data_IF_186531253005
#
_entry.id   IF_186531253005
#
_cell.length_a   1.000
_cell.length_b   1.000
_cell.length_c   1.000
_cell.angle_alpha   90.00
_cell.angle_beta   90.00
_cell.angle_gamma   90.00
#
_symmetry.space_group_name_H-M   'P 1'
#
loop_
_entity.id
_entity.type
_entity.pdbx_description
1 polymer ?
#
# COMPACT_ATOMS: atom_id res chain seq x y z
N UNK A 1 6.93 -5.12 22.90
CA UNK A 1 6.61 -6.69 22.47
C UNK A 1 7.43 -6.79 21.27
N UNK A 2 7.66 -7.35 20.94
CA UNK A 2 8.47 -8.12 19.23
C UNK A 2 7.88 -7.76 18.10
N UNK A 3 8.48 -7.67 17.49
CA UNK A 3 7.98 -7.03 15.98
C UNK A 3 7.15 -8.41 15.36
N UNK A 4 6.12 -8.55 14.62
CA UNK A 4 5.50 -9.48 14.47
C UNK A 4 5.12 -9.67 12.67
N UNK A 5 5.08 -9.98 11.63
CA UNK A 5 5.06 -9.95 10.43
C UNK A 5 3.62 -9.82 9.73
N UNK A 6 3.01 -8.92 9.26
CA UNK A 6 1.39 -9.17 8.69
C UNK A 6 1.49 -10.27 7.63
N UNK A 7 0.85 -11.15 7.92
CA UNK A 7 0.09 -11.82 6.40
C UNK A 7 0.76 -12.03 4.82
N UNK A 8 0.00 -10.35 5.15
CA UNK A 8 0.28 -10.06 3.51
C UNK A 8 1.46 -9.67 2.99
N UNK A 9 2.89 -9.87 4.19
CA UNK A 9 4.04 -10.07 3.58
C UNK A 9 4.68 -11.20 3.88
N UNK A 10 4.22 -12.33 4.39
CA UNK A 10 4.13 -13.75 4.99
C UNK A 10 3.78 -14.31 3.18
N UNK A 11 2.71 -13.60 2.65
CA UNK A 11 2.10 -13.98 0.81
C UNK A 11 2.80 -13.94 -0.01
N UNK A 12 3.57 -12.32 0.15
CA UNK A 12 4.93 -11.87 -0.39
C UNK A 12 6.14 -12.64 -1.16
N UNK A 13 6.19 -12.67 0.14
CA UNK A 13 7.28 -13.69 0.10
C UNK A 13 7.66 -15.29 -0.28
N UNK A 14 6.30 -16.06 0.14
CA UNK A 14 6.15 -17.11 -0.52
C UNK A 14 5.56 -16.98 -1.96
N UNK A 15 5.03 -16.14 -2.50
CA UNK A 15 5.05 -15.59 -4.00
C UNK A 15 6.37 -15.39 -4.63
N UNK A 16 6.91 -14.39 -3.89
CA UNK A 16 8.56 -14.39 -4.35
C UNK A 16 9.53 -15.87 -4.31
N UNK A 17 9.12 -16.81 -3.30
CA UNK A 17 9.76 -17.76 -3.33
C UNK A 17 9.22 -18.82 -4.91
N UNK A 18 8.21 -18.63 -5.16
CA UNK A 18 7.84 -19.43 -6.51
C UNK A 18 8.56 -19.31 -7.58
N UNK A 19 8.40 -17.74 -7.69
CA UNK A 19 9.36 -16.64 -8.89
C UNK A 19 10.59 -17.45 -8.48
N UNK A 20 11.12 -17.38 -7.56
CA UNK A 20 13.04 -17.64 -7.83
C UNK A 20 13.19 -19.07 -7.74
N UNK A 21 12.24 -20.09 -7.88
CA UNK A 21 12.45 -21.33 -8.18
C UNK A 21 12.21 -21.35 -9.70
N UNK A 22 11.21 -20.32 -10.57
CA UNK A 22 11.45 -20.41 -11.73
C UNK A 22 12.12 -19.70 -12.65
N UNK A 23 13.19 -18.57 -12.32
CA UNK A 23 14.22 -18.34 -12.36
C UNK A 23 15.22 -18.82 -12.11
N UNK A 24 15.85 -19.60 -11.37
CA UNK A 24 16.73 -21.07 -11.00
C UNK A 24 16.40 -21.69 -11.72
N UNK A 25 15.27 -22.65 -12.29
CA UNK A 25 14.91 -23.34 -12.90
C UNK A 25 15.31 -23.32 -14.26
N UNK A 26 15.27 -21.70 -15.02
CA UNK A 26 15.37 -21.39 -16.30
C UNK A 26 17.32 -21.76 -16.47
N UNK A 27 17.96 -21.78 -15.28
CA UNK A 27 19.68 -21.76 -15.55
C UNK A 27 20.00 -23.32 -15.43
N UNK A 28 19.30 -24.40 -15.02
CA UNK A 28 19.42 -25.69 -14.91
C UNK A 28 18.93 -26.72 -16.47
N UNK A 29 17.65 -25.77 -16.83
CA UNK A 29 17.75 -26.62 -18.50
C UNK A 29 18.27 -26.06 -19.67
N UNK A 30 18.57 -27.09 -20.87
CA UNK A 30 18.72 -26.73 -21.68
C UNK A 30 17.56 -26.04 -22.53
N UNK A 31 17.41 -24.55 -22.26
CA UNK A 31 16.29 -23.91 -23.15
C UNK A 31 16.86 -23.13 -23.77
N UNK A 32 16.06 -22.42 -25.06
CA UNK A 32 16.68 -21.26 -26.03
C UNK A 32 16.67 -20.09 -25.14
N UNK A 33 17.52 -19.23 -25.91
CA UNK A 33 17.69 -17.86 -25.17
C UNK A 33 16.52 -16.84 -24.96
N UNK A 34 15.35 -17.15 -26.18
CA UNK A 34 13.55 -17.00 -26.21
C UNK A 34 13.08 -17.08 -24.74
N UNK A 35 13.17 -18.53 -24.67
CA UNK A 35 12.41 -19.35 -23.48
C UNK A 35 13.01 -18.77 -22.02
N UNK A 36 14.16 -18.20 -21.83
CA UNK A 36 15.14 -17.82 -20.87
C UNK A 36 14.12 -16.50 -20.49
N UNK A 37 14.60 -16.09 -21.33
CA UNK A 37 13.87 -13.88 -21.46
C UNK A 37 12.83 -14.09 -21.36
N UNK A 38 11.50 -14.94 -21.71
CA UNK A 38 10.30 -15.18 -21.63
C UNK A 38 9.99 -15.49 -20.03
N UNK A 39 10.36 -16.63 -19.36
CA UNK A 39 10.70 -16.37 -18.04
C UNK A 39 10.97 -15.76 -17.48
N UNK A 40 12.13 -14.89 -17.45
CA UNK A 40 13.03 -13.77 -16.52
C UNK A 40 11.98 -12.55 -16.61
N UNK A 41 11.24 -12.71 -17.73
CA UNK A 41 9.90 -11.35 -18.21
C UNK A 41 8.61 -11.47 -17.36
N UNK A 42 8.23 -12.85 -17.56
CA UNK A 42 7.37 -13.42 -16.84
C UNK A 42 7.64 -12.91 -15.10
N UNK A 43 8.76 -13.05 -14.69
CA UNK A 43 9.38 -13.14 -13.13
C UNK A 43 9.16 -11.67 -12.91
N UNK A 44 9.57 -10.87 -13.50
CA UNK A 44 9.28 -9.27 -13.56
C UNK A 44 7.97 -8.64 -13.12
N UNK A 45 7.24 -9.46 -14.68
CA UNK A 45 5.40 -8.97 -14.23
C UNK A 45 5.02 -9.73 -12.48
N UNK A 46 5.18 -10.90 -12.08
CA UNK A 46 4.83 -11.46 -11.24
C UNK A 46 5.49 -11.07 -9.94
N UNK A 47 6.34 -10.91 -9.94
CA UNK A 47 7.27 -9.98 -8.76
C UNK A 47 6.56 -8.50 -8.83
N UNK A 48 6.04 -7.44 -9.68
CA UNK A 48 5.53 -6.60 -9.56
C UNK A 48 4.12 -6.35 -8.86
N UNK A 49 3.37 -7.81 -9.67
CA UNK A 49 2.05 -8.03 -9.34
C UNK A 49 1.59 -8.70 -7.96
N UNK A 50 2.66 -9.34 -7.14
CA UNK A 50 2.94 -9.67 -6.29
C UNK A 50 2.82 -8.28 -5.04
N UNK A 51 3.98 -7.63 -5.61
CA UNK A 51 3.91 -6.19 -4.74
C UNK A 51 3.04 -5.31 -4.72
N UNK A 52 2.19 -5.34 -5.65
CA UNK A 52 0.63 -4.69 -5.37
C UNK A 52 -0.18 -4.95 -4.73
N UNK A 53 -0.26 -6.33 -4.22
CA UNK A 53 -1.17 -7.25 -3.95
C UNK A 53 -0.66 -6.61 -2.09
N UNK A 54 0.42 -7.08 -1.94
CA UNK A 54 1.26 -6.46 -0.92
C UNK A 54 -0.02 -5.25 -0.34
N UNK A 55 0.52 -4.66 -1.30
CA UNK A 55 0.15 -3.19 -0.56
C UNK A 55 -1.45 -2.79 -0.77
N UNK A 56 -2.31 -3.99 -1.31
CA UNK A 56 -3.81 -3.77 -1.13
C UNK A 56 -3.93 -4.70 -0.27
N UNK A 57 -3.43 -5.90 0.28
CA UNK A 57 -3.72 -6.85 1.58
C UNK A 57 -3.22 -5.90 2.66
N UNK A 58 -2.19 -5.17 2.62
CA UNK A 58 -1.84 -4.61 3.87
C UNK A 58 -2.48 -3.55 4.50
N UNK A 59 -3.34 -2.20 3.71
CA UNK A 59 -3.89 -1.71 3.67
C UNK A 59 -5.19 -1.94 4.04
N UNK A 60 -6.01 -3.28 3.40
CA UNK A 60 -7.06 -3.83 3.61
C UNK A 60 -7.06 -4.78 5.26
N UNK A 61 -6.09 -5.12 5.52
CA UNK A 61 -5.69 -5.56 7.06
C UNK A 61 -5.35 -4.61 8.05
N UNK A 62 -5.04 -3.59 7.79
CA UNK A 62 -4.40 -2.41 8.38
C UNK A 62 -5.80 -1.36 8.75
N UNK A 63 -6.90 -1.83 7.50
CA UNK A 63 -8.35 -1.00 7.68
C UNK A 63 -8.84 -1.80 8.92
N UNK A 64 -8.98 -3.16 9.46
CA UNK A 64 -9.47 -4.47 10.11
C UNK A 64 -8.99 -3.57 11.40
N UNK A 65 -7.38 -4.03 11.43
CA UNK A 65 -7.04 -2.99 12.59
C UNK A 65 -7.10 -2.17 13.62
N UNK A 66 -7.45 -1.08 12.71
CA UNK A 66 -8.04 -0.23 13.24
C UNK A 66 -9.01 0.15 13.88
N UNK A 67 -10.04 -0.77 13.13
CA UNK A 67 -11.50 -0.62 13.02
C UNK A 67 -11.62 -1.51 14.62
N UNK A 68 -10.58 -2.42 14.72
CA UNK A 68 -11.01 -3.07 16.43
C UNK A 68 -10.59 -2.54 17.06
N UNK A 69 -10.06 -1.32 17.67
CA UNK A 69 -9.72 -0.62 18.25
C UNK A 69 -10.43 0.89 18.48
N UNK A 70 -10.64 1.60 17.12
CA UNK A 70 -11.56 2.75 16.66
C UNK A 70 -12.60 2.74 17.43
N UNK A 71 -13.61 3.04 18.35
CA UNK A 71 -14.41 3.12 18.13
C UNK A 71 -15.32 4.55 17.90
N UNK A 72 -14.72 5.42 17.45
CA UNK A 72 -15.06 7.04 17.28
C UNK A 72 -14.04 7.59 15.96
N UNK A 73 -14.45 8.64 14.95
CA UNK A 73 -13.39 9.60 14.69
C UNK A 73 -12.58 9.86 15.26
N UNK A 74 -12.55 10.69 16.47
CA UNK A 74 -11.52 10.84 17.17
C UNK A 74 -10.18 9.89 17.63
N UNK A 75 -10.12 8.76 17.66
CA UNK A 75 -9.53 8.04 17.70
C UNK A 75 -8.44 7.44 16.58
N UNK A 76 -8.81 7.83 15.15
CA UNK A 76 -7.99 7.94 13.93
C UNK A 76 -7.14 9.47 13.95
N UNK A 77 -6.42 9.22 13.35
CA UNK A 77 -4.77 10.12 12.83
C UNK A 77 -5.55 11.39 12.03
N UNK A 78 -5.60 12.10 12.54
CA UNK A 78 -5.82 13.60 11.66
C UNK A 78 -5.82 13.42 10.10
N UNK A 79 -4.75 13.09 9.59
CA UNK A 79 -4.83 12.99 7.98
C UNK A 79 -5.74 11.85 7.49
N UNK A 80 -5.67 11.03 8.08
CA UNK A 80 -6.85 9.66 8.23
C UNK A 80 -8.32 9.83 7.97
N UNK A 81 -8.51 10.70 9.27
CA UNK A 81 -9.83 11.59 9.24
C UNK A 81 -10.40 12.28 8.50
N UNK A 82 -9.34 13.39 8.01
CA UNK A 82 -9.44 14.20 6.96
C UNK A 82 -9.35 13.39 5.78
N UNK A 83 -8.88 12.82 5.13
CA UNK A 83 -8.69 11.86 3.71
C UNK A 83 -10.50 11.13 3.70
N UNK A 84 -10.79 10.74 4.79
CA UNK A 84 -11.86 9.99 4.59
C UNK A 84 -13.19 10.83 4.74
N UNK A 85 -12.88 11.61 5.53
CA UNK A 85 -14.17 12.81 5.51
C UNK A 85 -14.12 13.25 3.69
N UNK A 86 -12.71 13.66 3.00
CA UNK A 86 -13.12 14.48 1.86
C UNK A 86 -12.76 14.04 0.85
N UNK A 87 -12.48 12.08 1.03
CA UNK A 87 -12.77 11.35 -0.09
C UNK A 87 -14.11 11.09 -0.62
N UNK A 88 -15.09 10.71 1.00
CA UNK A 88 -16.57 10.46 0.90
C UNK A 88 -17.63 11.89 0.51
N UNK A 89 -16.86 13.18 0.69
CA UNK A 89 -17.60 14.29 0.49
C UNK A 89 -18.20 14.43 -0.50
N UNK A 90 -19.12 15.00 -1.53
CA UNK A 90 -19.66 15.05 -2.66
C UNK A 90 -19.14 16.51 -3.32
N UNK A 91 -17.39 16.26 -3.79
CA UNK A 91 -16.40 17.60 -3.90
C UNK A 91 -17.26 18.60 -5.29
N UNK A 92 -17.76 17.43 -5.70
CA UNK A 92 -18.06 18.26 -7.23
C UNK A 92 -18.96 19.54 -6.80
N UNK A 93 -20.04 19.17 -5.76
CA UNK A 93 -21.31 20.45 -5.41
C UNK A 93 -20.39 21.34 -4.66
N UNK A 94 -19.28 21.37 -3.97
CA UNK A 94 -19.30 21.81 -3.09
C UNK A 94 -18.13 23.12 -4.04
N UNK A 95 -16.99 22.50 -4.87
CA UNK A 95 -15.88 23.17 -5.49
C UNK A 95 -17.07 23.85 -6.92
N UNK A 96 -17.76 23.18 -7.30
CA UNK A 96 -18.64 23.92 -8.47
C UNK A 96 -19.25 25.38 -7.59
N UNK A 97 -19.86 24.94 -6.31
CA UNK A 97 -20.48 26.37 -5.60
C UNK A 97 -19.69 27.47 -5.30
N UNK A 98 -17.78 27.09 -5.49
CA UNK A 98 -17.11 27.84 -5.12
C UNK A 98 -16.82 28.44 -6.70
N UNK A 99 -16.69 27.96 -7.78
CA UNK A 99 -16.51 28.74 -9.23
C UNK A 99 -17.47 29.40 -9.83
N UNK A 100 -19.03 29.40 -8.77
CA UNK A 100 -19.85 29.63 -9.33
C UNK A 100 -20.96 28.67 -10.25
N UNK A 101 -20.99 27.51 -10.34
CA UNK A 101 -21.10 26.60 -10.99
C UNK A 101 -22.63 25.79 -10.51
N UNK A 102 -22.64 26.20 -9.37
CA UNK A 102 -23.66 25.69 -8.37
C UNK A 102 -24.08 26.62 -7.39
N UNK A 103 -25.03 26.37 -6.93
CA UNK A 103 -25.66 26.86 -5.82
C UNK A 103 -24.84 26.95 -4.57
N UNK A 104 -24.67 28.01 -3.45
CA UNK A 104 -23.98 27.72 -2.22
C UNK A 104 -24.90 27.13 -1.40
N UNK A 105 -26.22 28.03 -1.61
CA UNK A 105 -27.27 26.67 -0.72
C UNK A 105 -27.11 25.26 -0.81
N UNK A 106 -26.98 25.01 -2.47
CA UNK A 106 -26.72 23.09 -2.43
C UNK A 106 -26.00 22.68 -2.01
N UNK A 107 -24.59 23.24 -2.15
CA UNK A 107 -23.49 23.01 -1.23
C UNK A 107 -23.67 22.53 -0.06
N UNK A 108 -24.19 23.46 1.16
CA UNK A 108 -24.58 23.58 1.95
C UNK A 108 -25.56 22.43 2.15
N UNK A 109 -26.49 22.45 2.15
CA UNK A 109 -27.28 21.09 1.96
C UNK A 109 -26.73 19.52 1.86
N UNK A 110 -25.91 19.84 1.02
CA UNK A 110 -24.83 18.54 0.73
C UNK A 110 -23.74 18.33 2.02
N UNK A 111 -23.15 19.13 2.34
CA UNK A 111 -22.29 19.26 3.65
C UNK A 111 -23.21 18.58 4.39
N UNK A 112 -24.40 19.53 5.03
CA UNK A 112 -25.90 19.26 6.43
C UNK A 112 -25.97 17.67 6.22
N UNK A 113 -25.97 17.06 5.01
CA UNK A 113 -26.30 15.98 5.23
C UNK A 113 -25.04 14.76 4.87
N UNK A 114 -24.10 15.21 4.63
CA UNK A 114 -23.45 14.28 5.08
C UNK A 114 -22.62 14.25 6.16
N UNK A 115 -22.65 15.68 6.63
CA UNK A 115 -22.72 15.30 8.53
C UNK A 115 -23.72 14.20 9.14
N UNK A 116 -25.00 14.92 8.74
CA UNK A 116 -26.09 14.11 9.25
C UNK A 116 -25.69 12.19 9.61
N UNK A 117 -25.08 11.98 7.86
CA UNK A 117 -24.72 10.21 7.63
C UNK A 117 -23.03 10.41 8.17
N UNK A 118 -22.47 9.20 7.47
CA UNK A 118 -21.82 8.26 8.21
C UNK A 118 -20.22 9.54 8.40
N UNK A 119 -20.24 10.90 7.67
CA UNK A 119 -19.13 11.86 7.52
C UNK A 119 -18.96 12.24 9.39
N UNK A 120 -20.33 12.05 9.62
CA UNK A 120 -20.31 13.17 10.94
C UNK A 120 -20.03 11.94 11.78
N UNK A 121 -19.88 10.89 11.63
CA UNK A 121 -18.92 10.15 12.86
C UNK A 121 -17.35 10.42 12.67
N UNK A 122 -17.19 10.97 11.75
CA UNK A 122 -15.55 11.30 11.75
C UNK A 122 -15.41 12.51 12.59
N UNK A 123 -16.04 13.50 12.64
CA UNK A 123 -15.93 14.82 13.44
C UNK A 123 -16.15 14.91 14.72
N UNK A 124 -17.90 13.96 14.82
CA UNK A 124 -18.47 13.93 16.51
C UNK A 124 -18.08 12.83 16.78
N UNK A 125 -16.85 12.70 18.00
CA UNK A 125 -16.24 11.94 18.74
C UNK A 125 -17.69 11.35 19.53
N UNK A 126 -18.77 11.29 19.59
CA UNK A 126 -19.93 10.54 20.46
C UNK A 126 -20.84 9.75 19.33
N UNK A 127 -20.22 9.52 18.04
CA UNK A 127 -20.63 9.03 16.96
C UNK A 127 -19.61 7.21 16.88
N UNK A 128 -20.48 6.78 16.55
CA UNK A 128 -20.12 5.58 16.45
C UNK A 128 -19.18 5.38 14.81
N UNK A 129 -18.19 4.97 14.67
CA UNK A 129 -16.79 4.71 13.41
C UNK A 129 -17.97 3.96 12.69
N UNK A 130 -18.37 4.56 11.12
CA UNK A 130 -18.35 3.65 10.11
C UNK A 130 -17.73 2.51 9.98
N UNK A 131 -17.72 1.30 8.93
CA UNK A 131 -16.62 0.54 8.53
C UNK A 131 -15.59 0.61 7.25
N UNK A 132 -14.80 0.72 7.81
CA UNK A 132 -13.72 1.58 7.12
C UNK A 132 -13.11 0.51 6.39
N UNK A 133 -13.06 0.30 5.08
CA UNK A 133 -12.03 -0.31 4.00
C UNK A 133 -10.38 0.02 3.63
N UNK A 134 -10.06 -0.95 3.41
CA UNK A 134 -8.36 -0.59 2.48
C UNK A 134 -8.51 0.22 1.69
N UNK A 135 -9.72 0.17 0.57
CA UNK A 135 -9.81 0.99 -0.49
C UNK A 135 -10.39 2.36 -0.01
N UNK A 136 -10.72 2.34 0.92
CA UNK A 136 -11.25 3.57 1.62
C UNK A 136 -9.34 4.65 1.56
N UNK A 137 -8.77 3.57 2.35
CA UNK A 137 -7.77 4.46 2.52
C UNK A 137 -6.45 4.53 0.61
N UNK A 138 -6.30 3.56 0.52
CA UNK A 138 -5.30 3.59 -0.81
C UNK A 138 -6.31 4.32 -1.58
N UNK A 139 -7.73 4.20 -1.87
CA UNK A 139 -8.36 4.52 -2.67
C UNK A 139 -7.88 3.86 -4.56
N UNK A 140 -7.28 4.56 -5.36
CA UNK A 140 -6.83 4.09 -6.48
C UNK A 140 -5.50 3.73 -6.52
N UNK A 141 -4.82 4.46 -5.66
CA UNK A 141 -3.47 4.58 -5.58
C UNK A 141 -2.91 3.50 -5.11
N UNK A 142 -2.94 1.97 -5.19
CA UNK A 142 -2.53 0.54 -5.00
C UNK A 142 -1.18 0.31 -5.60
N UNK A 143 -1.05 0.97 -7.05
CA UNK A 143 0.56 1.05 -7.52
C UNK A 143 1.25 1.32 -6.73
N UNK A 144 2.08 0.41 -7.03
CA UNK A 144 3.66 0.98 -5.43
C UNK A 144 4.35 1.78 -6.50
N UNK A 145 4.04 3.29 -6.72
CA UNK A 145 4.83 4.29 -7.27
C UNK A 145 5.30 5.06 -6.20
N UNK A 146 6.30 6.01 -6.33
CA UNK A 146 7.02 6.93 -5.09
C UNK A 146 5.54 7.81 -5.07
N UNK A 147 5.32 8.15 -6.54
CA UNK A 147 3.61 9.61 -5.84
C UNK A 147 2.63 8.61 -5.37
N UNK A 148 2.28 7.02 -5.53
CA UNK A 148 0.95 6.45 -4.64
C UNK A 148 1.71 6.31 -2.86
N UNK A 149 2.88 5.89 -3.30
CA UNK A 149 3.15 5.63 -1.74
C UNK A 149 3.16 6.61 -1.14
N UNK A 150 3.91 7.67 -1.17
CA UNK A 150 3.94 8.87 -0.51
C UNK A 150 2.49 9.74 -0.17
N UNK A 151 1.45 9.57 -1.32
CA UNK A 151 -0.03 9.74 -1.11
C UNK A 151 -0.43 8.79 0.27
N UNK A 152 -0.41 7.56 -0.41
CA UNK A 152 -1.41 6.22 0.46
C UNK A 152 -0.43 6.40 2.01
N UNK A 153 0.35 6.92 2.42
CA UNK A 153 1.66 6.16 3.54
C UNK A 153 0.87 7.83 4.85
N UNK A 154 0.89 8.94 3.65
CA UNK A 154 0.43 10.14 4.28
C UNK A 154 -0.75 10.68 4.93
N UNK A 155 -1.69 9.46 4.02
CA UNK A 155 -2.92 9.11 4.83
C UNK A 155 -3.22 8.54 5.79
N UNK A 156 -2.56 8.08 6.02
CA UNK A 156 -2.04 7.25 7.70
C UNK A 156 -1.56 7.54 8.74
N UNK A 157 -0.81 9.57 8.60
CA UNK A 157 -0.08 9.66 9.57
C UNK A 157 1.47 9.44 9.02
N UNK A 158 1.92 8.49 8.38
CA UNK A 158 3.21 8.30 8.13
C UNK A 158 4.34 9.60 6.98
N UNK A 159 4.38 10.82 7.60
CA UNK A 159 5.18 11.48 6.46
C UNK A 159 6.64 11.03 6.49
N UNK A 160 7.13 11.77 5.32
CA UNK A 160 8.89 11.40 4.80
C UNK A 160 8.87 10.04 4.60
N UNK A 161 8.47 9.16 3.88
CA UNK A 161 8.25 7.88 4.14
C UNK A 161 9.57 7.25 3.18
N UNK A 162 9.82 7.31 2.31
CA UNK A 162 11.23 7.09 1.92
C UNK A 162 12.26 7.26 2.65
N UNK A 163 12.24 8.44 2.96
CA UNK A 163 13.79 8.96 3.66
C UNK A 163 13.46 8.16 5.51
N UNK A 164 12.49 7.77 5.86
CA UNK A 164 12.22 6.80 7.31
C UNK A 164 12.73 5.47 6.70
N UNK A 165 12.32 5.26 5.18
CA UNK A 165 12.98 3.78 4.81
C UNK A 165 14.50 3.80 4.78
N UNK A 166 14.61 4.79 4.16
CA UNK A 166 16.24 4.80 4.12
C UNK A 166 17.54 5.02 5.08
N UNK A 167 16.37 5.20 6.07
CA UNK A 167 17.22 5.22 7.52
C UNK A 167 17.05 3.78 8.13
N UNK A 168 15.61 3.13 8.05
CA UNK A 168 15.89 1.77 7.85
C UNK A 168 16.39 0.63 7.65
N UNK A 169 16.63 1.40 6.16
CA UNK A 169 17.35 0.15 5.79
C UNK A 169 18.92 0.68 4.98
N UNK A 170 19.46 1.92 5.17
CA UNK A 170 20.54 2.25 5.25
C UNK A 170 20.83 2.43 3.72
N UNK A 171 19.98 2.39 2.98
CA UNK A 171 19.94 2.18 1.53
C UNK A 171 18.95 3.17 0.76
N UNK A 172 18.99 3.31 -0.58
CA UNK A 172 18.20 4.12 -1.23
C UNK A 172 16.86 3.24 -1.66
N UNK A 173 15.66 3.56 -0.71
CA UNK A 173 14.75 2.68 -0.96
C UNK A 173 13.99 3.04 -2.07
N UNK A 174 14.11 4.22 -2.58
CA UNK A 174 13.83 4.76 -3.78
C UNK A 174 13.92 3.96 -5.20
N UNK A 175 14.90 3.97 -5.03
CA UNK A 175 15.86 3.32 -6.25
C UNK A 175 15.67 1.99 -6.03
N UNK A 176 15.80 0.87 -5.06
CA UNK A 176 15.11 -0.01 -5.01
C UNK A 176 13.58 -0.71 -5.69
N UNK A 177 12.80 0.64 -5.48
CA UNK A 177 11.15 0.60 -6.03
C UNK A 177 11.14 0.53 -7.60
N UNK A 178 12.16 1.69 -7.90
CA UNK A 178 11.94 2.31 -9.32
C UNK A 178 12.67 0.64 -10.12
N UNK A 179 13.76 0.41 -9.94
CA UNK A 179 14.64 -0.90 -10.12
C UNK A 179 13.56 -1.75 -10.89
N UNK A 180 12.65 -2.86 -10.07
CA UNK A 180 11.77 -3.19 -11.07
C UNK A 180 10.99 -2.98 -11.52
N UNK A 181 10.03 -1.48 -11.10
CA UNK A 181 8.98 -0.78 -11.80
C UNK A 181 10.02 -0.42 -13.50
N UNK A 182 11.40 -0.50 -13.32
CA UNK A 182 11.75 0.11 -14.76
C UNK A 182 11.59 -0.84 -15.54
N UNK A 183 12.62 -2.15 -15.00
CA UNK A 183 11.97 -3.60 -15.91
C UNK A 183 10.87 -4.07 -16.36
N UNK A 184 9.94 -3.51 -15.68
CA UNK A 184 8.48 -4.13 -15.94
C UNK A 184 7.97 -2.98 -17.37
N UNK A 185 8.69 -1.75 -17.43
CA UNK A 185 8.24 -0.79 -18.16
C UNK A 185 9.11 -1.06 -19.48
N UNK A 186 10.43 -1.68 -19.51
CA UNK A 186 11.24 -1.73 -20.28
C UNK A 186 10.81 -3.22 -21.37
N UNK A 187 9.96 -3.66 -20.58
CA UNK A 187 9.49 -5.37 -21.05
C UNK A 187 8.30 -4.73 -21.36
N UNK A 188 7.47 -4.21 -20.99
CA UNK A 188 6.47 -3.26 -21.83
C UNK A 188 6.45 -2.76 -22.98
N UNK A 189 7.33 -1.54 -23.29
CA UNK A 189 7.33 -1.01 -24.31
C UNK A 189 8.16 -1.45 -25.65
N UNK A 190 9.38 -2.87 -24.77
CA UNK A 190 10.12 -3.22 -26.40
C UNK A 190 10.17 -4.69 -26.45
N UNK A 191 9.44 -5.32 -25.28
CA UNK A 191 8.95 -6.65 -25.74
C UNK A 191 10.29 -7.43 -25.07
N UNK A 192 11.41 -7.13 -24.49
CA UNK A 192 12.95 -7.34 -24.32
C UNK A 192 12.96 -7.13 -22.99
N UNK A 193 13.87 -7.39 -22.42
CA UNK A 193 14.88 -6.98 -21.48
C UNK A 193 16.29 -7.17 -22.03
N UNK A 194 16.95 -5.72 -21.91
CA UNK A 194 18.00 -5.88 -22.74
C UNK A 194 19.69 -6.03 -21.32
N UNK A 195 20.07 -6.81 -21.95
CA UNK A 195 21.70 -6.60 -20.97
C UNK A 195 21.48 -6.86 -19.35
N UNK A 196 19.85 -7.83 -19.17
CA UNK A 196 19.76 -8.69 -17.89
C UNK A 196 19.74 -9.81 -17.85
N UNK A 197 20.14 -10.85 -16.86
CA UNK A 197 20.22 -12.10 -16.49
C UNK A 197 19.84 -12.11 -15.44
N UNK A 198 19.36 -13.56 -15.23
CA UNK A 198 18.52 -13.87 -14.02
C UNK A 198 18.62 -14.31 -12.58
N UNK A 199 20.33 -13.68 -12.41
CA UNK A 199 20.67 -12.97 -11.33
C UNK A 199 20.41 -11.60 -10.90
N UNK A 200 20.75 -10.78 -12.20
CA UNK A 200 20.30 -9.11 -11.88
C UNK A 200 18.38 -9.38 -11.87
N UNK A 201 17.80 -10.04 -12.15
CA UNK A 201 16.21 -10.17 -11.71
C UNK A 201 16.21 -11.03 -10.56
N UNK A 202 16.70 -12.30 -9.97
CA UNK A 202 16.94 -12.43 -8.47
C UNK A 202 16.91 -11.12 -7.50
N UNK A 203 18.12 -10.73 -7.82
CA UNK A 203 18.73 -9.46 -6.65
C UNK A 203 18.05 -8.10 -6.86
N UNK A 204 16.66 -8.04 -7.81
CA UNK A 204 16.11 -6.92 -7.63
C UNK A 204 15.12 -7.65 -7.10
N UNK A 205 14.56 -8.76 -7.15
CA UNK A 205 13.19 -8.98 -6.41
C UNK A 205 13.78 -9.34 -5.27
N UNK A 206 15.01 -9.64 -4.45
CA UNK A 206 15.56 -9.61 -3.15
C UNK A 206 15.28 -8.33 -2.60
N UNK A 207 15.80 -7.23 -3.29
CA UNK A 207 15.81 -5.88 -2.74
C UNK A 207 14.92 -4.95 -2.79
N UNK A 208 13.61 -5.79 -3.30
CA UNK A 208 12.37 -5.40 -2.84
C UNK A 208 11.65 -6.18 -2.07
N UNK A 209 11.67 -7.52 -1.49
CA UNK A 209 11.47 -7.97 -0.31
C UNK A 209 11.80 -7.54 0.88
N UNK A 210 13.21 -7.15 0.78
CA UNK A 210 13.48 -6.17 1.30
C UNK A 210 13.11 -4.76 1.92
N UNK A 211 12.11 -4.29 0.97
CA UNK A 211 11.94 -2.85 0.93
C UNK A 211 10.42 -3.22 1.43
N UNK A 212 9.56 -4.46 1.41
CA UNK A 212 8.45 -4.75 1.73
C UNK A 212 8.38 -5.04 3.06
N UNK A 213 9.90 -5.51 3.70
CA UNK A 213 10.19 -5.83 5.39
C UNK A 213 10.11 -4.50 5.82
N UNK A 214 11.02 -3.63 5.58
CA UNK A 214 11.24 -2.12 5.69
C UNK A 214 9.36 -1.76 6.02
N UNK A 215 9.11 -1.48 5.17
CA UNK A 215 7.38 -1.19 5.33
C UNK A 215 6.42 -1.57 6.24
N UNK A 216 6.82 -2.88 6.15
CA UNK A 216 5.91 -3.40 7.56
C UNK A 216 6.09 -3.48 8.46
N UNK A 217 7.98 -3.32 9.15
CA UNK A 217 8.20 -2.34 10.44
C UNK A 217 7.98 -1.24 10.37
N UNK A 218 7.73 -0.26 9.74
CA UNK A 218 7.83 0.79 9.88
C UNK A 218 6.05 1.01 9.96
N UNK A 219 5.01 0.24 9.36
CA UNK A 219 3.37 0.14 9.60
C UNK A 219 3.27 -0.54 11.37
N UNK A 220 3.90 -1.43 11.10
CA UNK A 220 4.23 -2.25 12.96
C UNK A 220 4.04 -0.87 13.72
N UNK A 221 5.20 -0.68 13.90
CA UNK A 221 5.95 0.49 14.29
C UNK A 221 4.47 1.57 14.95
N UNK A 222 3.90 2.01 13.64
CA UNK A 222 3.12 3.25 13.29
C UNK A 222 1.96 2.91 14.17
N UNK A 223 1.31 1.76 13.90
CA UNK A 223 0.13 1.02 14.38
C UNK A 223 0.01 0.89 15.83
N UNK A 224 1.55 0.10 16.44
CA UNK A 224 1.35 -0.03 17.95
C UNK A 224 1.60 1.43 18.51
N UNK A 225 2.20 2.19 18.32
CA UNK A 225 2.18 3.54 18.94
C UNK A 225 0.47 4.17 18.65
N UNK A 226 0.05 4.23 17.73
CA UNK A 226 -1.48 4.98 17.53
C UNK A 226 -2.43 4.19 18.50
N UNK A 227 -2.32 2.80 18.33
CA UNK A 227 -4.00 2.19 18.22
C UNK A 227 -3.53 0.68 19.25
N UNK A 228 -2.38 0.97 20.04
CA UNK A 228 -1.61 -0.39 20.60
C UNK A 228 -1.44 -1.70 19.70
N UNK A 229 -0.70 -2.33 20.15
CA UNK A 229 -0.32 -3.88 19.68
C UNK A 229 -1.62 -4.57 19.03
N UNK A 230 -2.88 -4.89 19.80
CA UNK A 230 -4.28 -5.38 19.78
C UNK A 230 -4.53 -5.06 18.21
N UNK A 231 -4.46 -3.83 17.93
CA UNK A 231 -4.75 -3.55 16.23
C UNK A 231 -3.57 -4.20 15.49
N UNK A 232 -2.35 -4.78 15.52
CA UNK A 232 -1.64 -4.99 14.92
C UNK A 232 -2.16 -6.69 14.88
N UNK A 233 -2.48 -7.40 16.10
CA UNK A 233 -2.49 -9.15 16.37
C UNK A 233 -3.86 -9.22 15.68
N UNK A 234 -4.04 -10.14 15.29
CA UNK A 234 -5.34 -10.96 14.77
C UNK A 234 -5.73 -10.56 13.51
N UNK A 235 -5.83 -8.57 13.41
CA UNK A 235 -6.36 -8.50 12.27
C UNK A 235 -5.04 -8.21 11.06
N UNK A 236 -3.91 -7.56 11.51
CA UNK A 236 -2.92 -7.48 10.31
C UNK A 236 -1.77 -8.86 9.98
N UNK A 237 -1.63 -9.48 11.72
CA UNK A 237 -0.60 -10.47 11.33
C UNK A 237 -1.49 -11.54 11.88
N UNK A 238 -1.31 -12.96 11.90
CA UNK A 238 -1.63 -14.34 12.09
C UNK A 238 -0.58 -14.64 13.21
N UNK A 239 -0.86 -14.04 14.89
CA UNK A 239 -0.16 -14.69 16.15
C UNK A 239 -0.75 -15.82 16.58
N UNK A 240 -1.87 -16.20 16.11
CA UNK A 240 -2.61 -17.04 16.89
C UNK A 240 -3.23 -18.14 15.79
N UNK A 241 -2.09 -18.51 14.87
CA UNK A 241 -2.68 -20.18 14.76
C UNK A 241 -1.56 -21.27 15.50
#
# INVERSE_FOLDING_TARGET
MPYVKSVARITLVEEYSVIYKRVRGAKRKVLTSEDVDYILGAAVFLAHAALENYIHDIFSSLAKGIRSVATNGSHLPDELRAHLFLHKLNKARIIGAEVGLHSEHDAFRDIIKSLEGHLGALVDGTRELFSIEGKDIYTVYKYPSKVNLIKVFRRIGIDNFFDRLNQAMKRDSLAILESLGGLRSELAHTGKMSAVNGGDVSKRISDVEKLVAAIDRLLYKHICRNFGQRAWIGNISNLFE
#
